data_IF_592136330487
#
_entry.id   IF_592136330487
#
_cell.length_a   1.000
_cell.length_b   1.000
_cell.length_c   1.000
_cell.angle_alpha   90.00
_cell.angle_beta   90.00
_cell.angle_gamma   90.00
#
_symmetry.space_group_name_H-M   'P 1'
#
loop_
_entity.id
_entity.type
_entity.pdbx_description
1 polymer ?
#
# COMPACT_ATOMS: atom_id res chain seq x y z
N UNK A 1 28.18 10.18 -50.46
CA UNK A 1 28.66 9.21 -49.34
C UNK A 1 27.81 9.84 -48.54
N UNK A 2 26.48 9.71 -47.60
CA UNK A 2 25.59 10.42 -46.67
C UNK A 2 26.66 10.32 -45.02
N UNK A 3 27.08 11.31 -44.64
CA UNK A 3 27.15 10.92 -43.15
C UNK A 3 26.07 11.49 -42.33
N UNK A 4 26.06 10.18 -41.18
CA UNK A 4 25.12 10.59 -40.05
C UNK A 4 25.60 11.41 -38.60
N UNK A 5 24.56 12.17 -38.73
CA UNK A 5 25.22 12.68 -37.29
C UNK A 5 24.30 12.70 -36.26
N UNK A 6 25.03 11.66 -35.57
CA UNK A 6 24.16 11.18 -34.36
C UNK A 6 25.25 11.50 -33.23
N UNK A 7 25.73 13.36 -32.86
CA UNK A 7 26.16 13.75 -31.88
C UNK A 7 25.28 13.64 -30.70
N UNK A 8 24.85 12.22 -30.01
CA UNK A 8 25.27 12.30 -28.68
C UNK A 8 26.11 12.21 -27.67
N UNK A 9 26.62 13.07 -27.50
CA UNK A 9 27.75 13.83 -26.41
C UNK A 9 27.62 12.85 -24.83
N UNK A 10 28.87 12.73 -24.28
CA UNK A 10 28.86 11.64 -23.13
C UNK A 10 27.47 12.24 -22.09
N UNK A 11 26.49 11.69 -21.92
CA UNK A 11 25.53 12.19 -20.93
C UNK A 11 26.06 12.80 -19.76
N UNK A 12 25.58 14.13 -19.64
CA UNK A 12 25.99 14.60 -18.35
C UNK A 12 26.12 14.09 -16.96
N UNK A 13 26.86 13.80 -16.17
CA UNK A 13 27.04 13.25 -15.22
C UNK A 13 25.62 13.37 -14.32
N UNK A 14 25.55 14.27 -13.99
CA UNK A 14 24.25 14.38 -13.42
C UNK A 14 22.70 13.70 -14.06
N UNK A 15 23.03 13.79 -14.91
CA UNK A 15 21.75 12.84 -16.14
C UNK A 15 22.78 11.44 -15.83
N UNK A 16 23.24 10.86 -15.82
CA UNK A 16 23.89 9.41 -15.53
C UNK A 16 23.40 9.02 -14.01
N UNK A 17 23.37 9.76 -12.76
CA UNK A 17 23.17 9.65 -11.54
C UNK A 17 21.61 9.60 -11.85
N UNK A 18 20.88 10.78 -12.25
CA UNK A 18 19.17 10.38 -12.67
C UNK A 18 19.18 9.18 -12.91
N UNK A 19 19.87 8.47 -14.26
CA UNK A 19 19.24 7.55 -14.77
C UNK A 19 19.44 6.10 -13.88
N UNK A 20 20.89 5.95 -13.30
CA UNK A 20 21.10 5.24 -12.38
C UNK A 20 20.18 5.20 -11.26
N UNK A 21 20.04 6.14 -10.85
CA UNK A 21 19.09 6.48 -9.72
C UNK A 21 17.51 5.53 -10.11
N UNK A 22 16.97 5.90 -11.30
CA UNK A 22 15.95 5.37 -11.62
C UNK A 22 15.92 3.95 -12.00
N UNK A 23 16.80 3.21 -12.55
CA UNK A 23 17.35 1.68 -12.69
C UNK A 23 17.46 1.38 -11.50
N UNK A 24 18.50 1.79 -10.38
CA UNK A 24 17.93 1.05 -8.84
C UNK A 24 16.03 1.44 -8.28
N UNK A 25 15.57 1.78 -9.03
CA UNK A 25 14.45 1.99 -8.69
C UNK A 25 13.41 1.31 -9.01
N UNK A 26 13.52 1.01 -10.31
CA UNK A 26 12.87 0.03 -10.92
C UNK A 26 12.26 -1.55 -10.49
N UNK A 27 13.20 -1.59 -10.00
CA UNK A 27 13.69 -3.16 -9.57
C UNK A 27 12.86 -3.30 -8.08
N UNK A 28 13.04 -2.21 -7.10
CA UNK A 28 12.15 -2.09 -5.74
C UNK A 28 10.37 -1.76 -6.26
N UNK A 29 10.00 -1.07 -7.47
CA UNK A 29 9.26 -1.04 -7.92
C UNK A 29 8.52 -1.87 -8.24
N UNK A 30 8.83 -3.04 -9.01
CA UNK A 30 8.24 -3.98 -10.00
C UNK A 30 8.47 -5.22 -8.58
N UNK A 31 9.20 -5.12 -7.37
CA UNK A 31 8.82 -5.81 -6.88
C UNK A 31 7.48 -5.65 -5.72
N UNK A 32 7.43 -4.45 -5.19
CA UNK A 32 6.25 -3.91 -4.62
C UNK A 32 4.65 -3.89 -5.53
N UNK A 33 4.91 -3.71 -7.00
CA UNK A 33 3.86 -4.54 -7.72
C UNK A 33 3.69 -5.95 -7.58
N UNK A 34 4.66 -6.57 -7.51
CA UNK A 34 4.25 -8.05 -7.06
C UNK A 34 3.70 -8.50 -6.00
N UNK A 35 4.30 -7.88 -4.94
CA UNK A 35 3.66 -7.77 -3.83
C UNK A 35 2.24 -7.92 -3.73
N UNK A 36 1.80 -6.91 -4.26
CA UNK A 36 0.64 -6.01 -3.98
C UNK A 36 -0.05 -6.74 -5.45
N UNK A 37 0.21 -7.70 -6.39
CA UNK A 37 -0.63 -8.35 -6.82
C UNK A 37 -0.88 -9.69 -6.44
N UNK A 38 0.06 -10.15 -5.79
CA UNK A 38 -0.76 -11.73 -4.66
C UNK A 38 -1.26 -11.46 -3.59
N UNK A 39 -1.31 -9.59 -3.13
CA UNK A 39 -2.58 -9.23 -2.06
C UNK A 39 -4.01 -8.49 -2.54
N UNK A 40 -3.62 -9.08 -4.03
CA UNK A 40 -5.02 -8.38 -4.15
C UNK A 40 -6.15 -9.53 -4.43
N UNK A 41 -6.20 -10.76 -3.86
CA UNK A 41 -7.70 -11.64 -3.42
C UNK A 41 -7.83 -10.33 -2.38
N UNK A 42 -7.29 -10.59 -1.09
CA UNK A 42 -7.74 -10.30 0.25
C UNK A 42 -8.21 -8.59 -0.14
N UNK A 43 -7.32 -7.50 -0.42
CA UNK A 43 -7.22 -6.46 -0.46
C UNK A 43 -8.90 -6.53 -1.24
N UNK A 44 -8.85 -7.11 -2.13
CA UNK A 44 -10.42 -6.75 -2.99
C UNK A 44 -11.53 -7.49 -2.32
N UNK A 45 -11.31 -8.62 -1.46
CA UNK A 45 -12.34 -9.06 -0.57
C UNK A 45 -12.68 -8.14 0.81
N UNK A 46 -11.96 -7.82 1.47
CA UNK A 46 -12.12 -7.17 2.62
C UNK A 46 -12.62 -5.58 2.16
N UNK A 47 -11.94 -5.06 1.38
CA UNK A 47 -12.44 -4.04 0.32
C UNK A 47 -13.82 -3.65 0.75
N UNK A 48 -14.32 -5.27 -0.21
CA UNK A 48 -15.78 -5.05 -0.43
C UNK A 48 -16.88 -5.34 1.09
N UNK A 49 -16.28 -6.24 1.59
CA UNK A 49 -17.07 -6.20 2.72
C UNK A 49 -17.00 -5.48 3.81
N UNK A 50 -16.20 -4.96 3.92
CA UNK A 50 -16.10 -3.53 4.74
C UNK A 50 -16.52 -2.06 3.84
N UNK A 51 -16.40 -2.26 2.87
CA UNK A 51 -17.50 -0.88 2.02
C UNK A 51 -16.04 0.22 1.83
N UNK A 52 -14.99 -0.47 1.76
CA UNK A 52 -13.82 0.59 1.69
C UNK A 52 -13.08 0.10 -0.19
N UNK A 53 -12.70 1.41 0.06
CA UNK A 53 -12.51 1.73 -1.79
C UNK A 53 -10.76 1.17 -1.56
N UNK A 54 -10.84 -0.03 -2.79
CA UNK A 54 -9.72 -0.69 -2.74
C UNK A 54 -8.60 -0.23 -3.17
N UNK A 55 -8.66 0.81 -4.32
CA UNK A 55 -7.63 1.76 -4.60
C UNK A 55 -6.97 2.76 -3.42
N UNK A 56 -7.55 2.99 -2.65
CA UNK A 56 -7.05 3.70 -1.12
C UNK A 56 -5.97 2.58 -0.30
N UNK A 57 -7.00 1.34 -0.34
CA UNK A 57 -6.16 0.26 0.40
C UNK A 57 -4.39 0.10 -0.53
N UNK A 58 -4.72 -0.20 -1.44
CA UNK A 58 -3.57 -0.46 -2.84
C UNK A 58 -2.57 0.69 -2.52
N UNK A 59 -3.37 1.90 -2.69
CA UNK A 59 -2.52 2.99 -2.42
C UNK A 59 -1.60 3.46 -1.49
N UNK A 60 -2.15 2.74 -0.26
CA UNK A 60 -1.21 2.72 0.63
C UNK A 60 -0.26 1.82 1.06
N UNK A 61 -0.95 0.76 0.81
CA UNK A 61 0.06 -0.47 0.63
C UNK A 61 1.64 -0.30 -0.36
N UNK A 62 1.35 0.37 -1.44
CA UNK A 62 2.32 1.19 -2.66
C UNK A 62 3.30 2.17 -1.85
N UNK A 63 2.80 2.99 -1.42
CA UNK A 63 3.47 3.89 -0.54
C UNK A 63 4.25 3.20 0.40
N UNK A 64 3.87 2.28 1.61
CA UNK A 64 4.60 1.77 2.93
C UNK A 64 5.16 0.61 2.44
N UNK A 65 5.12 -0.22 1.35
CA UNK A 65 6.23 -1.30 0.90
C UNK A 65 7.00 -0.56 0.19
N UNK A 66 7.17 0.52 -0.89
CA UNK A 66 8.54 1.41 -1.48
C UNK A 66 9.22 2.22 -0.48
N UNK A 67 8.94 2.54 1.05
CA UNK A 67 10.00 3.35 2.25
C UNK A 67 9.73 2.49 3.06
N UNK A 68 9.64 0.98 2.98
CA UNK A 68 9.48 -0.08 3.82
C UNK A 68 11.12 -0.32 4.10
N UNK A 69 11.87 0.03 5.69
CA UNK A 69 13.43 -0.56 5.59
C UNK A 69 13.81 -1.86 5.63
N UNK A 70 14.93 -1.78 4.83
CA UNK A 70 14.97 -3.34 5.35
C UNK A 70 15.57 -4.02 6.58
N UNK A 71 14.75 -5.41 6.65
CA UNK A 71 14.92 -5.90 7.92
C UNK A 71 13.76 -5.73 8.73
N UNK A 72 12.41 -4.81 8.37
CA UNK A 72 11.43 -4.07 9.54
C UNK A 72 10.70 -5.74 9.68
N UNK A 73 10.35 -6.83 8.42
CA UNK A 73 9.53 -7.55 8.54
C UNK A 73 9.89 -8.83 8.95
N UNK A 74 11.27 -8.94 9.41
CA UNK A 74 11.47 -10.10 10.47
C UNK A 74 11.17 -10.34 11.87
N UNK A 75 10.85 -11.60 11.88
CA UNK A 75 10.22 -12.15 13.23
C UNK A 75 11.36 -11.57 14.79
N UNK A 76 12.28 -11.38 14.23
CA UNK A 76 13.38 -11.32 15.23
C UNK A 76 13.05 -9.48 15.48
N UNK A 77 13.07 -8.60 14.24
CA UNK A 77 12.72 -7.34 14.41
C UNK A 77 11.57 -7.18 15.28
N UNK A 78 10.17 -7.66 14.75
CA UNK A 78 9.38 -7.66 15.60
C UNK A 78 9.21 -8.07 16.97
N UNK A 79 9.66 -9.24 17.61
CA UNK A 79 9.33 -9.72 18.88
C UNK A 79 10.88 -8.88 19.83
N UNK A 80 11.39 -8.44 19.07
CA UNK A 80 12.64 -7.43 20.06
C UNK A 80 11.51 -6.04 20.29
N UNK A 81 10.85 -5.63 19.89
CA UNK A 81 9.94 -4.54 19.79
C UNK A 81 10.79 -2.94 19.24
N UNK A 82 11.64 -3.14 18.39
CA UNK A 82 12.56 -2.31 17.89
C UNK A 82 11.90 -1.25 17.01
N UNK A 83 10.88 -2.12 16.48
CA UNK A 83 9.55 -1.50 15.62
C UNK A 83 7.87 -1.18 16.29
N UNK A 84 7.44 0.07 16.02
CA UNK A 84 5.99 -0.15 16.74
C UNK A 84 5.02 -0.15 16.04
N UNK A 85 5.27 -0.67 14.66
CA UNK A 85 4.77 -0.56 13.46
C UNK A 85 5.40 -2.39 12.40
N UNK A 86 4.40 -2.74 11.97
CA UNK A 86 4.70 -4.37 11.74
C UNK A 86 3.93 -4.32 10.33
N UNK A 87 4.62 -4.90 9.19
CA UNK A 87 4.27 -5.73 7.78
C UNK A 87 4.16 -4.89 6.86
N UNK A 88 3.19 -4.97 5.79
CA UNK A 88 3.18 -4.26 4.78
C UNK A 88 2.23 -2.59 4.62
N UNK A 89 1.49 -2.52 5.96
CA UNK A 89 1.49 -1.36 6.01
C UNK A 89 1.17 -0.56 6.75
N UNK A 90 2.58 -1.11 7.96
CA UNK A 90 2.76 -0.38 9.21
C UNK A 90 2.30 -0.37 10.30
N UNK A 91 1.51 -1.40 10.66
CA UNK A 91 0.29 -1.43 11.44
C UNK A 91 0.59 -1.75 12.85
N UNK A 92 0.25 -0.95 14.07
CA UNK A 92 0.80 -1.02 15.66
C UNK A 92 -0.10 -2.49 16.06
N UNK A 93 -0.10 -2.93 17.30
CA UNK A 93 -0.72 -3.72 18.45
C UNK A 93 -1.68 -2.94 18.97
N UNK A 94 -1.31 -1.19 18.97
CA UNK A 94 -2.76 -0.46 19.36
C UNK A 94 -3.90 -0.56 18.23
N UNK A 95 -3.65 -1.05 17.02
CA UNK A 95 -4.96 -0.65 16.10
C UNK A 95 -5.53 -1.88 15.97
N UNK A 96 -4.80 -3.13 16.78
CA UNK A 96 -5.30 -4.64 16.83
C UNK A 96 -6.30 -4.34 18.21
N UNK A 97 -6.51 -3.59 18.98
CA UNK A 97 -7.21 -3.19 20.37
C UNK A 97 -8.16 -2.38 20.01
N UNK A 98 -8.07 -1.22 19.44
CA UNK A 98 -9.08 -0.28 18.52
C UNK A 98 -9.63 -0.92 18.13
N UNK A 99 -9.89 -2.24 17.09
CA UNK A 99 -10.48 -3.20 16.57
C UNK A 99 -11.36 -4.48 17.55
N UNK A 100 -11.05 -4.43 18.90
CA UNK A 100 -11.54 -5.20 19.51
C UNK A 100 -10.30 -6.60 19.01
N UNK A 101 -9.42 -6.92 18.20
CA UNK A 101 -8.95 -8.00 18.01
C UNK A 101 -7.48 -8.38 19.36
N UNK A 102 -7.91 -7.56 19.76
CA UNK A 102 -6.64 -7.51 21.27
C UNK A 102 -7.34 -7.18 22.48
N UNK A 103 -7.48 -7.63 23.45
CA UNK A 103 -8.10 -7.11 25.04
C UNK A 103 -7.11 -6.19 25.52
N UNK A 104 -7.96 -4.90 25.84
CA UNK A 104 -7.42 -4.08 26.25
C UNK A 104 -6.08 -4.15 27.58
N UNK A 105 -6.05 -5.01 28.04
CA UNK A 105 -4.52 -5.62 29.01
C UNK A 105 -4.49 -7.08 28.57
N UNK A 106 -3.42 -6.82 27.38
CA UNK A 106 -2.93 -8.44 27.16
C UNK A 106 -1.44 -8.87 27.43
N UNK A 107 -1.88 -9.85 27.61
CA UNK A 107 -0.44 -10.79 28.41
C UNK A 107 0.94 -10.63 27.16
N UNK A 108 1.95 -11.07 27.65
CA UNK A 108 2.82 -10.87 27.16
C UNK A 108 2.68 -11.86 25.61
N UNK A 109 2.15 -13.03 26.20
CA UNK A 109 2.24 -14.10 25.34
C UNK A 109 0.99 -13.44 24.33
N UNK A 110 -0.10 -13.02 24.52
CA UNK A 110 -0.98 -12.70 23.27
C UNK A 110 -0.53 -11.20 22.36
N UNK A 111 0.56 -10.36 23.04
CA UNK A 111 1.84 -9.57 22.69
C UNK A 111 2.00 -9.98 21.64
N UNK A 112 3.45 -10.97 21.74
CA UNK A 112 3.06 -11.97 20.81
C UNK A 112 3.17 -11.98 19.40
N UNK A 113 2.01 -13.03 20.15
CA UNK A 113 1.16 -13.45 18.88
C UNK A 113 0.27 -12.64 18.14
N UNK A 114 0.13 -11.44 18.90
CA UNK A 114 -0.30 -10.10 17.86
C UNK A 114 0.73 -9.32 17.22
N UNK A 115 2.27 -9.86 17.28
CA UNK A 115 2.71 -9.44 16.21
C UNK A 115 3.34 -9.79 15.31
N UNK A 116 2.87 -11.73 15.64
CA UNK A 116 3.19 -12.26 14.08
C UNK A 116 1.73 -12.19 13.68
N UNK A 117 0.85 -11.51 13.74
CA UNK A 117 -0.05 -11.75 13.43
C UNK A 117 -0.41 -10.84 11.92
N UNK A 118 0.36 -9.14 13.13
CA UNK A 118 0.59 -8.51 12.28
C UNK A 118 1.83 -8.58 11.18
N UNK A 119 2.54 -9.55 11.22
CA UNK A 119 3.86 -9.80 9.93
C UNK A 119 3.40 -10.61 8.98
N UNK A 120 2.42 -11.48 9.17
CA UNK A 120 1.27 -11.82 7.92
C UNK A 120 0.97 -11.22 7.35
N UNK A 121 1.16 -11.08 5.90
CA UNK A 121 0.44 -9.86 5.08
C UNK A 121 -1.20 -9.90 4.66
N UNK A 122 -1.71 -10.77 4.77
CA UNK A 122 -2.73 -10.76 4.54
C UNK A 122 -3.74 -10.42 5.46
N UNK A 123 -3.26 -10.60 6.86
CA UNK A 123 -3.87 -10.72 8.31
C UNK A 123 -3.45 -8.52 8.29
N UNK A 124 -2.50 -8.61 7.71
CA UNK A 124 -2.33 -7.38 8.04
C UNK A 124 -2.86 -5.94 7.04
N UNK A 125 -3.76 -6.65 5.58
CA UNK A 125 -4.45 -5.96 4.67
C UNK A 125 -5.99 -6.21 5.45
N UNK A 126 -6.05 -7.33 6.30
CA UNK A 126 -7.72 -7.36 7.11
C UNK A 126 -7.37 -6.18 7.92
N UNK A 127 -6.80 -6.25 9.04
CA UNK A 127 -6.38 -4.81 9.78
C UNK A 127 -6.34 -3.47 8.99
N UNK A 128 -5.61 -3.23 8.46
CA UNK A 128 -5.52 -1.71 7.25
C UNK A 128 -7.39 -1.79 6.80
N UNK A 129 -8.25 -2.72 6.37
CA UNK A 129 -9.22 -2.46 5.67
C UNK A 129 -10.06 -2.23 7.00
N UNK A 130 -9.65 -2.97 8.11
CA UNK A 130 -10.63 -2.52 9.37
C UNK A 130 -10.61 -1.37 10.00
N UNK A 131 -9.08 -0.76 10.29
CA UNK A 131 -8.55 0.65 10.79
C UNK A 131 -9.80 1.90 9.59
N UNK A 132 -9.59 1.55 8.02
CA UNK A 132 -10.42 2.24 7.44
C UNK A 132 -11.90 2.23 7.90
N UNK A 133 -12.40 1.00 7.41
CA UNK A 133 -13.69 0.87 8.15
C UNK A 133 -14.11 1.83 10.20
N UNK A 134 -13.44 1.66 10.60
CA UNK A 134 -13.92 2.43 11.99
C UNK A 134 -13.67 3.68 12.08
N UNK A 135 -12.55 3.79 11.27
CA UNK A 135 -12.28 5.49 11.18
C UNK A 135 -13.68 6.37 10.57
N UNK A 136 -14.53 5.53 9.21
CA UNK A 136 -15.21 5.92 8.64
C UNK A 136 -16.41 6.05 9.30
N UNK A 137 -16.63 5.35 10.24
CA UNK A 137 -17.66 5.59 11.04
C UNK A 137 -17.24 6.37 12.18
N UNK A 138 -16.31 6.61 12.79
CA UNK A 138 -16.21 7.62 13.59
C UNK A 138 -15.81 9.00 12.82
N UNK A 139 -15.55 9.09 11.75
CA UNK A 139 -15.75 10.53 11.30
C UNK A 139 -17.42 10.60 10.33
N UNK A 140 -18.24 9.78 10.70
CA UNK A 140 -19.43 9.64 9.85
C UNK A 140 -19.73 9.76 8.59
N UNK A 141 -18.90 9.42 7.66
CA UNK A 141 -18.79 9.51 6.38
C UNK A 141 -19.51 8.17 5.94
N UNK A 142 -20.06 8.25 4.53
CA UNK A 142 -21.16 7.89 3.71
C UNK A 142 -20.71 6.21 3.74
N UNK A 143 -21.45 4.98 3.74
CA UNK A 143 -21.23 3.77 3.81
C UNK A 143 -22.42 2.72 3.09
N UNK A 144 -23.13 3.44 2.94
CA UNK A 144 -24.35 3.30 1.75
C UNK A 144 -23.41 3.13 0.42
N UNK A 145 -22.48 3.93 0.21
CA UNK A 145 -21.63 3.28 -1.67
C UNK A 145 -20.27 3.77 -1.22
N UNK A 146 -19.17 3.64 -2.11
CA UNK A 146 -17.80 3.68 -1.97
C UNK A 146 -17.75 5.20 -2.13
N UNK A 147 -16.55 5.60 -1.68
CA UNK A 147 -16.17 7.08 -1.81
C UNK A 147 -15.00 6.96 -3.27
N UNK A 148 -15.03 8.12 -3.83
CA UNK A 148 -14.70 7.82 -5.34
C UNK A 148 -14.19 9.41 -5.10
N UNK A 149 -12.77 9.54 -5.11
CA UNK A 149 -12.21 10.88 -5.39
C UNK A 149 -12.55 11.63 -7.01
N UNK A 150 -12.46 10.52 -8.00
CA UNK A 150 -12.77 10.47 -9.34
C UNK A 150 -14.18 11.10 -9.62
N UNK A 151 -15.37 11.48 -8.60
CA UNK A 151 -16.35 11.63 -9.06
C UNK A 151 -17.05 12.54 -7.64
N UNK A 152 -16.47 12.73 -7.07
CA UNK A 152 -16.37 13.91 -6.41
C UNK A 152 -15.44 14.47 -5.14
N UNK A 153 -15.32 15.91 -5.37
CA UNK A 153 -14.51 16.40 -4.46
C UNK A 153 -14.33 16.05 -2.67
N UNK A 154 -15.57 15.67 -2.21
CA UNK A 154 -16.18 16.03 -0.75
C UNK A 154 -14.99 14.16 -0.67
N UNK A 155 -15.51 13.56 -1.55
CA UNK A 155 -15.14 11.70 -1.57
C UNK A 155 -13.46 12.13 -1.18
N UNK A 156 -13.44 12.70 -2.52
CA UNK A 156 -11.25 13.11 -2.07
C UNK A 156 -11.20 13.68 -0.92
N UNK A 157 -11.47 14.36 -0.80
CA UNK A 157 -11.02 14.93 0.77
C UNK A 157 -11.84 14.15 1.77
N UNK A 158 -12.21 13.36 1.74
CA UNK A 158 -12.64 11.90 2.62
C UNK A 158 -11.68 11.02 2.81
N UNK A 159 -11.44 10.78 1.61
CA UNK A 159 -10.17 9.64 1.35
C UNK A 159 -8.82 10.29 1.60
N UNK A 160 -8.73 11.79 1.84
CA UNK A 160 -6.65 11.92 1.74
C UNK A 160 -7.47 12.19 4.04
N UNK A 161 -8.90 12.29 4.07
CA UNK A 161 -8.34 12.65 5.55
C UNK A 161 -8.04 11.16 6.29
N UNK A 162 -8.94 9.87 5.48
CA UNK A 162 -8.56 8.44 6.20
C UNK A 162 -7.31 8.26 5.96
N UNK A 163 -6.45 8.46 4.37
CA UNK A 163 -5.26 8.66 4.78
C UNK A 163 -3.95 9.40 5.31
N UNK A 164 -4.74 10.61 6.13
CA UNK A 164 -4.31 11.50 7.32
C UNK A 164 -3.96 10.99 8.39
N UNK A 165 -4.60 10.28 8.76
CA UNK A 165 -5.00 9.67 10.50
C UNK A 165 -4.78 7.93 10.30
N UNK A 166 -4.31 7.66 8.59
CA UNK A 166 -3.31 6.52 8.65
C UNK A 166 -1.74 6.79 8.90
N UNK A 167 -1.47 7.76 8.42
CA UNK A 167 0.25 8.01 8.58
C UNK A 167 0.60 8.94 9.47
N UNK A 168 0.09 9.84 9.53
CA UNK A 168 -0.27 11.41 10.33
C UNK A 168 0.57 12.47 10.27
N UNK A 169 1.37 12.23 8.93
CA UNK A 169 1.96 13.44 7.98
C UNK A 169 1.25 14.08 7.06
N UNK A 170 1.52 15.41 6.66
CA UNK A 170 1.04 16.45 5.98
C UNK A 170 0.83 16.35 4.57
N UNK A 171 1.65 15.74 3.64
CA UNK A 171 2.38 15.21 2.15
C UNK A 171 2.00 13.87 1.80
N UNK A 172 1.75 13.45 2.89
CA UNK A 172 0.84 11.92 2.58
C UNK A 172 -0.40 11.85 2.21
N UNK A 173 -1.54 12.51 2.17
CA UNK A 173 -2.45 12.46 1.67
C UNK A 173 -2.21 12.62 0.21
N UNK A 174 -1.48 13.89 0.02
CA UNK A 174 -1.67 14.00 -2.11
C UNK A 174 -0.46 12.74 -2.53
N UNK A 175 -0.01 12.42 -1.56
CA UNK A 175 0.91 10.99 -2.08
C UNK A 175 -0.41 10.13 -2.66
N UNK A 176 -0.63 9.55 -1.61
CA UNK A 176 -2.21 8.27 -1.48
C UNK A 176 -3.03 9.15 -2.95
N UNK A 177 -3.70 9.70 -2.68
CA UNK A 177 -4.54 10.36 -4.10
C UNK A 177 -3.89 10.32 -5.25
N UNK A 178 -2.62 10.91 -5.47
CA UNK A 178 -1.59 10.37 -6.58
C UNK A 178 -1.94 9.14 -6.89
N UNK A 179 -1.31 8.25 -6.03
CA UNK A 179 -0.78 6.70 -6.31
C UNK A 179 -2.84 5.97 -6.42
N UNK A 180 -3.56 6.38 -6.19
CA UNK A 180 -5.13 5.90 -6.56
C UNK A 180 -5.55 6.43 -8.03
N UNK A 181 -4.29 7.20 -8.88
CA UNK A 181 -4.50 7.36 -10.35
C UNK A 181 -4.03 6.82 -11.22
N UNK A 182 -2.77 5.44 -10.10
CA UNK A 182 -1.74 5.26 -11.25
C UNK A 182 -2.60 4.17 -11.72
N UNK A 183 -2.03 3.96 -13.26
CA UNK A 183 -2.65 2.95 -13.93
C UNK A 183 -2.05 1.48 -13.50
N UNK A 184 -0.81 1.40 -13.38
CA UNK A 184 -0.62 0.02 -12.81
C UNK A 184 -1.24 -0.60 -11.84
N UNK A 185 -1.45 0.01 -10.83
CA UNK A 185 -2.34 -0.38 -9.54
C UNK A 185 -3.79 -0.22 -9.97
N UNK A 186 -4.40 0.48 -10.78
CA UNK A 186 -5.58 0.07 -11.23
C UNK A 186 -5.42 -1.16 -12.43
N UNK A 187 -4.54 -1.34 -13.28
CA UNK A 187 -3.93 -3.16 -13.89
C UNK A 187 -4.07 -3.85 -12.84
N UNK A 188 -3.41 -3.82 -11.65
CA UNK A 188 -3.25 -5.23 -10.84
C UNK A 188 -4.70 -5.53 -9.95
N UNK A 189 -5.37 -4.72 -9.52
CA UNK A 189 -6.88 -4.41 -8.79
C UNK A 189 -7.98 -5.06 -9.68
N UNK A 190 -7.76 -4.38 -10.97
CA UNK A 190 -9.01 -4.47 -11.82
C UNK A 190 -8.81 -5.04 -13.49
N UNK A 191 -7.29 -5.38 -13.74
CA UNK A 191 -7.04 -5.49 -14.71
C UNK A 191 -7.25 -7.60 -14.89
N UNK A 192 -7.93 -7.85 -16.08
CA UNK A 192 -8.04 -9.46 -16.20
C UNK A 192 -7.24 -9.66 -16.99
N UNK A 193 -5.86 -10.56 -16.47
CA UNK A 193 -5.22 -11.67 -16.93
C UNK A 193 -5.64 -12.77 -17.90
N UNK A 194 -6.00 -12.20 -19.28
CA UNK A 194 -5.85 -13.17 -20.33
C UNK A 194 -4.77 -14.02 -20.22
N UNK A 195 -4.76 -15.66 -20.18
CA UNK A 195 -4.23 -16.55 -20.85
C UNK A 195 -3.98 -16.15 -22.26
N UNK A 196 -2.27 -16.03 -22.47
CA UNK A 196 -2.01 -15.95 -23.83
C UNK A 196 -2.36 -17.39 -24.54
N UNK A 197 -3.45 -17.20 -25.21
CA UNK A 197 -3.83 -18.41 -26.16
C UNK A 197 -2.82 -18.38 -26.95
N UNK A 198 -1.93 -19.77 -26.73
CA UNK A 198 -0.65 -20.57 -27.78
C UNK A 198 -1.42 -20.09 -29.39
N UNK A 199 -0.22 -19.41 -30.17
CA UNK A 199 -1.11 -19.40 -31.71
C UNK A 199 -0.63 -20.75 -31.68
N UNK A 200 -2.01 -21.27 -32.38
CA UNK A 200 -2.51 -22.54 -32.97
C UNK A 200 -1.13 -23.09 -34.22
N UNK A 201 -0.43 -23.69 -33.91
CA UNK A 201 0.58 -24.28 -35.29
C UNK A 201 -0.58 -24.75 -36.25
#
# INVERSE_FOLDING_TARGET
>A
MRRRFGVHGPQPKLAQLFTEGLDQLQPLRAHTLSRLEELRPVILSESRRQQINPMLVAAVLFDELQHAKPGEDTPLAAESGLFQTHGPAQLSIGELKKQGLLPDDPTPEQISAARLHLLDPERNVEVLVGKFARLSRVLNLPRHRLLMASRDPRDAKALATLAYLHNGKLDYPGRILRYMQNPELHGILYGTRRTPTSPLI
#
